data_IF_326484142189
#
_entry.id   IF_326484142189
#
_cell.length_a   1.000
_cell.length_b   1.000
_cell.length_c   1.000
_cell.angle_alpha   90.00
_cell.angle_beta   90.00
_cell.angle_gamma   90.00
#
_symmetry.space_group_name_H-M   'P 1'
#
loop_
_entity.id
_entity.type
_entity.pdbx_description
1 polymer ?
#
# COMPACT_ATOMS: atom_id res chain seq x y z
N UNK A 1 93.75 29.18 -42.66
CA UNK A 1 92.38 28.98 -43.49
C UNK A 1 92.51 27.28 -42.38
N UNK A 2 93.04 27.35 -41.23
CA UNK A 2 93.05 25.83 -40.78
C UNK A 2 92.33 25.86 -39.26
N UNK A 3 91.37 26.32 -38.42
CA UNK A 3 90.98 26.75 -37.52
C UNK A 3 89.50 26.47 -37.18
N UNK A 4 89.15 26.37 -39.00
CA UNK A 4 87.77 26.10 -38.64
C UNK A 4 87.28 24.73 -38.97
N UNK A 5 88.29 23.75 -39.19
CA UNK A 5 87.60 22.73 -39.76
C UNK A 5 87.69 21.23 -38.60
N UNK A 6 87.98 21.55 -37.06
CA UNK A 6 88.21 20.67 -35.83
C UNK A 6 87.03 20.95 -35.77
N UNK A 7 85.89 21.86 -35.64
CA UNK A 7 84.49 22.00 -34.95
C UNK A 7 83.49 21.42 -35.72
N UNK A 8 83.35 20.77 -36.62
CA UNK A 8 82.47 20.36 -37.89
C UNK A 8 82.83 18.46 -37.17
N UNK A 9 83.95 18.46 -36.87
CA UNK A 9 84.13 16.44 -37.08
C UNK A 9 83.59 16.34 -35.33
N UNK A 10 83.07 17.14 -34.28
CA UNK A 10 82.82 17.03 -33.14
C UNK A 10 81.31 17.17 -32.82
N UNK A 11 80.89 17.84 -33.71
CA UNK A 11 79.32 17.59 -33.89
C UNK A 11 78.26 16.71 -34.64
N UNK A 12 79.53 15.80 -35.62
CA UNK A 12 78.99 14.24 -36.45
C UNK A 12 78.76 13.39 -35.13
N UNK A 13 79.63 13.28 -34.18
CA UNK A 13 80.09 11.73 -33.73
C UNK A 13 78.62 11.68 -32.59
N UNK A 14 78.46 12.79 -32.01
CA UNK A 14 76.85 13.26 -31.31
C UNK A 14 75.71 12.72 -31.66
N UNK A 15 75.67 12.40 -32.89
CA UNK A 15 74.21 11.51 -33.58
C UNK A 15 73.91 10.00 -33.41
N UNK A 16 75.10 9.32 -33.24
CA UNK A 16 75.55 8.16 -33.12
C UNK A 16 75.57 6.94 -31.99
N UNK A 17 75.26 7.94 -30.93
CA UNK A 17 74.71 7.32 -29.81
C UNK A 17 73.35 6.35 -29.57
N UNK A 18 73.45 5.50 -29.50
CA UNK A 18 71.84 4.19 -30.22
C UNK A 18 70.96 4.58 -29.55
N UNK A 19 69.93 4.70 -30.31
CA UNK A 19 68.55 4.04 -29.57
C UNK A 19 68.97 2.82 -29.34
N UNK A 20 69.00 2.49 -28.14
CA UNK A 20 69.00 1.25 -27.55
C UNK A 20 67.51 0.79 -28.10
N UNK A 21 67.09 -0.09 -28.67
CA UNK A 21 65.70 -0.75 -28.45
C UNK A 21 65.31 -1.02 -27.25
N UNK A 22 64.33 -0.17 -26.70
CA UNK A 22 63.94 -0.75 -25.14
C UNK A 22 63.31 -1.84 -25.59
N UNK A 23 64.06 -2.84 -25.33
CA UNK A 23 63.05 -4.43 -25.28
C UNK A 23 61.81 -4.06 -24.45
N UNK A 24 60.74 -3.78 -24.80
CA UNK A 24 59.55 -3.85 -24.67
C UNK A 24 59.90 -5.28 -23.74
N UNK A 25 59.16 -5.43 -22.68
CA UNK A 25 59.21 -6.54 -21.40
C UNK A 25 58.33 -7.81 -22.16
N UNK A 26 58.56 -8.58 -22.39
CA UNK A 26 57.73 -9.54 -23.16
C UNK A 26 56.35 -9.36 -22.62
N UNK A 27 55.22 -9.53 -23.74
CA UNK A 27 53.83 -8.99 -23.35
C UNK A 27 53.31 -10.10 -21.92
N UNK A 28 53.48 -9.90 -21.09
CA UNK A 28 52.86 -10.66 -20.28
C UNK A 28 51.94 -11.52 -20.44
N UNK A 29 51.40 -12.81 -21.19
CA UNK A 29 50.43 -13.37 -21.97
C UNK A 29 49.62 -13.58 -20.21
N UNK A 30 49.28 -13.05 -19.53
CA UNK A 30 47.78 -13.26 -18.29
C UNK A 30 46.69 -13.38 -18.65
N UNK A 31 45.86 -14.16 -18.25
CA UNK A 31 44.70 -14.17 -18.75
C UNK A 31 44.11 -12.70 -18.03
N UNK A 32 43.21 -12.19 -18.67
CA UNK A 32 42.46 -10.92 -18.30
C UNK A 32 41.75 -10.93 -16.66
N UNK A 33 42.27 -9.99 -15.86
CA UNK A 33 41.90 -10.33 -15.04
C UNK A 33 40.11 -9.61 -14.49
N UNK A 34 40.35 -8.81 -15.50
CA UNK A 34 39.09 -7.94 -15.21
C UNK A 34 38.17 -8.02 -16.60
N UNK A 35 36.97 -8.69 -16.24
CA UNK A 35 36.18 -8.79 -17.54
C UNK A 35 34.57 -8.34 -17.36
N UNK A 36 33.77 -8.51 -17.89
CA UNK A 36 32.30 -8.27 -17.72
C UNK A 36 31.65 -9.03 -18.74
N UNK A 37 30.49 -10.04 -18.41
CA UNK A 37 29.64 -10.77 -19.47
C UNK A 37 28.18 -10.90 -19.29
N UNK A 38 27.66 -10.14 -20.18
CA UNK A 38 25.63 -9.43 -19.92
C UNK A 38 25.34 -10.23 -20.29
N UNK A 39 24.10 -9.78 -20.76
CA UNK A 39 23.11 -10.24 -21.68
C UNK A 39 22.04 -8.90 -22.18
N UNK A 40 22.05 -8.17 -22.95
CA UNK A 40 21.15 -6.95 -22.98
C UNK A 40 20.57 -7.20 -23.99
N UNK A 41 18.93 -6.95 -23.65
CA UNK A 41 17.98 -7.24 -24.73
C UNK A 41 18.04 -8.78 -25.49
N UNK A 42 18.28 -9.63 -24.30
CA UNK A 42 18.55 -11.14 -24.97
C UNK A 42 19.88 -11.22 -26.15
N UNK A 43 20.54 -10.12 -26.09
CA UNK A 43 22.00 -10.68 -26.92
C UNK A 43 22.97 -10.54 -25.88
N UNK A 44 24.01 -11.57 -26.00
CA UNK A 44 25.01 -11.51 -25.23
C UNK A 44 26.37 -10.35 -25.59
N UNK A 45 27.19 -9.81 -24.64
CA UNK A 45 28.06 -9.10 -24.46
C UNK A 45 28.77 -9.50 -23.87
N UNK A 46 30.17 -9.09 -24.05
CA UNK A 46 31.53 -10.02 -23.48
C UNK A 46 32.52 -8.47 -23.21
N UNK A 47 33.12 -7.90 -22.41
CA UNK A 47 34.29 -6.99 -22.39
C UNK A 47 35.07 -7.72 -21.81
N UNK A 48 36.82 -7.29 -22.06
CA UNK A 48 37.84 -7.98 -20.90
C UNK A 48 38.64 -6.82 -21.40
N UNK A 49 39.68 -6.24 -20.28
CA UNK A 49 40.40 -5.48 -19.70
C UNK A 49 41.78 -5.90 -20.71
N UNK A 50 42.28 -5.26 -21.86
CA UNK A 50 43.52 -5.88 -22.03
C UNK A 50 43.12 -6.25 -24.00
N UNK A 51 41.67 -6.64 -23.90
CA UNK A 51 41.60 -7.39 -25.38
C UNK A 51 40.59 -5.96 -26.06
N UNK A 52 41.13 -5.93 -27.37
CA UNK A 52 39.93 -5.03 -28.45
C UNK A 52 40.28 -3.61 -28.26
N UNK A 53 41.14 -3.27 -27.31
CA UNK A 53 41.57 -2.07 -26.92
C UNK A 53 40.48 -1.37 -25.69
N UNK A 54 39.97 -2.12 -25.04
CA UNK A 54 39.77 -2.18 -23.50
C UNK A 54 40.30 -2.05 -22.50
N UNK A 55 39.84 -1.01 -21.51
CA UNK A 55 40.92 -1.25 -20.37
C UNK A 55 39.56 -0.74 -19.36
N UNK A 56 39.92 -0.78 -18.16
CA UNK A 56 39.53 -0.48 -16.84
C UNK A 56 39.94 0.64 -16.20
N UNK A 57 39.12 1.61 -16.30
CA UNK A 57 39.38 2.56 -15.57
C UNK A 57 38.92 2.81 -13.76
N UNK A 58 39.83 3.54 -12.75
CA UNK A 58 38.86 3.18 -11.72
C UNK A 58 39.28 4.94 -11.18
N UNK A 59 38.28 5.18 -10.13
CA UNK A 59 38.55 6.28 -9.84
C UNK A 59 37.33 6.37 -8.64
N UNK A 60 37.12 7.52 -8.08
CA UNK A 60 36.32 7.58 -6.64
C UNK A 60 36.21 9.50 -6.37
N UNK A 61 34.61 9.80 -6.53
CA UNK A 61 34.77 11.33 -5.79
C UNK A 61 33.78 11.47 -4.95
N UNK A 62 34.06 12.60 -4.29
CA UNK A 62 32.90 12.90 -3.28
C UNK A 62 31.77 13.57 -3.58
N UNK A 63 30.50 13.10 -3.31
CA UNK A 63 29.62 13.71 -3.85
C UNK A 63 28.96 15.35 -3.36
N UNK A 64 28.41 16.19 -3.37
CA UNK A 64 27.61 16.83 -2.37
C UNK A 64 26.80 17.04 -1.62
N UNK A 65 26.71 15.51 -1.49
CA UNK A 65 25.90 15.51 0.04
C UNK A 65 27.31 14.52 0.66
N UNK A 66 28.41 14.99 0.42
CA UNK A 66 29.76 14.60 1.59
C UNK A 66 29.60 13.09 1.71
N UNK A 67 29.36 12.27 0.80
CA UNK A 67 29.02 10.89 0.34
C UNK A 67 30.21 10.20 -0.93
N UNK A 68 30.78 9.28 -0.49
CA UNK A 68 31.64 8.69 -1.78
C UNK A 68 31.13 8.18 -2.79
N UNK A 69 31.92 8.19 -3.67
CA UNK A 69 31.37 7.13 -4.61
C UNK A 69 32.78 6.41 -5.48
N UNK A 70 32.60 5.12 -5.48
CA UNK A 70 33.86 4.10 -5.71
C UNK A 70 33.74 4.11 -7.31
N UNK A 71 33.66 4.12 -8.21
CA UNK A 71 33.79 3.78 -9.61
C UNK A 71 34.64 2.71 -10.41
N UNK A 72 34.30 1.96 -11.13
CA UNK A 72 34.62 1.11 -12.35
C UNK A 72 34.15 1.28 -13.25
N UNK A 73 35.11 1.23 -14.35
CA UNK A 73 34.32 1.63 -15.75
C UNK A 73 35.51 0.60 -16.44
N UNK A 74 34.79 -0.22 -17.28
CA UNK A 74 35.23 -0.81 -18.44
C UNK A 74 35.33 -0.07 -19.91
N UNK A 75 35.71 0.58 -20.70
CA UNK A 75 35.51 1.22 -21.93
C UNK A 75 37.04 0.93 -22.93
N UNK A 76 36.67 1.38 -24.13
CA UNK A 76 38.53 1.64 -25.04
C UNK A 76 39.44 2.66 -24.41
N UNK A 77 40.25 2.40 -24.56
CA UNK A 77 41.56 3.60 -24.25
C UNK A 77 41.36 4.21 -25.21
N UNK A 78 41.25 4.58 -26.52
CA UNK A 78 41.54 5.69 -27.44
C UNK A 78 40.24 6.21 -28.08
N UNK A 79 39.78 7.09 -27.37
CA UNK A 79 38.53 8.43 -28.38
C UNK A 79 39.00 9.18 -29.42
N UNK A 80 39.85 9.16 -30.05
CA UNK A 80 40.54 9.84 -31.12
C UNK A 80 39.47 10.60 -31.94
N UNK A 81 37.84 10.77 -31.91
CA UNK A 81 37.68 11.55 -33.17
C UNK A 81 36.08 11.23 -32.78
N UNK A 82 35.15 11.63 -31.57
CA UNK A 82 33.45 11.58 -31.37
C UNK A 82 32.83 10.35 -30.93
N UNK A 83 33.50 9.05 -30.88
CA UNK A 83 32.37 7.92 -29.71
C UNK A 83 33.34 7.08 -29.27
N UNK A 84 32.80 6.54 -28.16
CA UNK A 84 34.21 6.11 -27.00
C UNK A 84 33.83 4.89 -27.25
N UNK A 85 33.24 4.42 -28.21
CA UNK A 85 32.41 3.04 -28.00
C UNK A 85 31.54 2.60 -27.07
N UNK A 86 31.49 1.39 -26.89
CA UNK A 86 30.59 0.90 -25.90
C UNK A 86 31.05 1.06 -24.11
N UNK A 87 30.87 1.11 -23.10
CA UNK A 87 31.26 0.90 -21.88
C UNK A 87 30.32 0.51 -20.78
N UNK A 88 30.78 -0.32 -20.04
CA UNK A 88 30.01 -0.53 -18.56
C UNK A 88 30.91 -0.18 -17.56
N UNK A 89 29.98 0.66 -16.69
CA UNK A 89 30.23 1.07 -15.39
C UNK A 89 29.52 1.07 -13.98
N UNK A 90 29.96 1.04 -12.73
CA UNK A 90 29.90 0.12 -11.96
C UNK A 90 30.39 1.39 -10.65
N UNK A 91 29.09 1.91 -10.03
CA UNK A 91 29.45 3.05 -8.91
C UNK A 91 28.35 2.47 -7.26
N UNK A 92 29.35 2.23 -6.33
CA UNK A 92 28.78 2.04 -5.31
C UNK A 92 29.10 3.54 -4.36
N UNK A 93 28.01 3.30 -3.62
CA UNK A 93 27.93 4.87 -2.87
C UNK A 93 28.74 3.85 -1.17
N UNK A 94 28.99 5.20 -0.63
CA UNK A 94 29.87 4.86 0.65
C UNK A 94 28.64 4.18 1.73
N UNK A 95 28.76 3.63 3.00
CA UNK A 95 27.48 3.62 3.73
C UNK A 95 27.68 4.25 4.69
N UNK A 96 28.39 5.36 4.84
CA UNK A 96 28.58 6.64 5.43
C UNK A 96 28.34 7.85 4.97
N UNK A 97 27.93 8.74 4.98
CA UNK A 97 28.40 10.20 4.90
C UNK A 97 30.10 10.94 6.22
N UNK A 98 30.93 11.07 5.14
CA UNK A 98 32.44 11.18 5.58
C UNK A 98 32.27 12.83 5.98
N UNK A 99 32.18 13.84 6.37
CA UNK A 99 32.54 14.94 7.11
C UNK A 99 33.66 15.26 6.68
N UNK A 100 34.79 14.47 7.48
CA UNK A 100 35.77 14.58 7.95
C UNK A 100 36.80 13.72 8.34
N UNK A 101 37.27 12.74 7.47
CA UNK A 101 38.29 11.71 7.23
C UNK A 101 38.14 10.81 6.17
N UNK A 102 38.35 9.42 6.17
CA UNK A 102 38.16 8.96 5.01
C UNK A 102 37.14 7.95 4.86
N UNK A 103 36.27 7.42 3.58
CA UNK A 103 35.35 6.32 3.45
C UNK A 103 35.84 4.98 3.98
N UNK A 104 34.93 4.57 4.25
CA UNK A 104 34.74 3.25 5.11
C UNK A 104 34.40 1.99 3.80
N UNK A 105 35.14 2.32 3.51
CA UNK A 105 35.31 1.50 1.95
C UNK A 105 34.91 -0.34 2.35
N UNK A 106 35.40 -0.82 3.38
CA UNK A 106 35.38 -1.95 3.46
C UNK A 106 33.91 -2.85 4.05
N UNK A 107 33.07 -1.85 4.29
CA UNK A 107 31.95 -1.85 4.87
C UNK A 107 31.02 -1.54 3.23
N UNK A 108 31.30 -0.56 2.83
CA UNK A 108 30.65 -0.33 1.61
C UNK A 108 30.63 -0.79 0.52
N UNK A 109 31.75 -1.94 0.18
CA UNK A 109 31.68 -2.98 -0.54
C UNK A 109 31.52 -4.17 -0.18
N UNK A 110 31.37 -4.38 1.25
CA UNK A 110 31.49 -6.03 1.61
C UNK A 110 30.18 -6.62 1.05
N UNK A 111 30.76 -7.89 0.45
CA UNK A 111 30.06 -9.17 -0.05
C UNK A 111 28.64 -9.37 0.72
N UNK A 112 27.93 -8.96 -0.35
CA UNK A 112 26.19 -9.54 -0.15
C UNK A 112 25.61 -8.72 -1.06
N UNK A 113 24.29 -8.46 -0.89
CA UNK A 113 22.96 -8.05 -1.73
C UNK A 113 23.18 -6.30 -1.48
N UNK A 114 23.09 -5.43 -2.50
CA UNK A 114 22.90 -4.35 -2.84
C UNK A 114 21.63 -3.47 -3.35
N UNK A 115 20.79 -3.04 -2.74
CA UNK A 115 20.13 -1.97 -3.74
C UNK A 115 20.53 -1.12 -4.39
N UNK A 116 19.89 -0.82 -5.43
CA UNK A 116 19.87 0.29 -6.23
C UNK A 116 19.27 1.27 -6.18
N UNK A 117 20.20 2.11 -6.63
CA UNK A 117 19.97 3.80 -6.52
C UNK A 117 18.40 3.96 -7.20
N UNK A 118 17.44 4.37 -5.96
CA UNK A 118 16.38 5.38 -6.54
C UNK A 118 16.51 6.47 -7.33
N UNK A 119 15.83 7.16 -8.44
CA UNK A 119 15.75 8.29 -8.75
C UNK A 119 14.93 8.95 -7.57
N UNK A 120 15.72 10.29 -7.82
CA UNK A 120 15.20 11.39 -6.76
C UNK A 120 15.53 11.14 -5.16
N UNK A 121 15.58 9.81 -4.56
CA UNK A 121 16.01 9.91 -3.35
C UNK A 121 14.66 9.48 -2.75
N UNK A 122 13.48 9.18 -3.38
CA UNK A 122 12.30 8.57 -2.62
C UNK A 122 12.02 7.14 -2.33
N UNK A 123 12.07 7.11 -1.30
CA UNK A 123 11.54 5.66 -0.52
C UNK A 123 10.15 6.15 -0.13
N UNK A 124 9.11 4.74 -0.29
CA UNK A 124 7.94 4.57 -0.04
C UNK A 124 7.48 4.19 1.24
N UNK A 125 7.39 4.82 2.26
CA UNK A 125 6.60 4.47 3.81
C UNK A 125 5.64 4.02 3.37
N UNK A 126 4.79 2.91 3.79
CA UNK A 126 3.43 2.25 3.55
C UNK A 126 3.47 2.91 5.65
N UNK A 127 2.34 3.96 5.99
CA UNK A 127 1.86 4.26 6.68
C UNK A 127 0.65 3.51 7.12
N UNK A 128 0.37 2.88 7.66
CA UNK A 128 -1.29 2.39 8.29
C UNK A 128 -1.83 3.05 8.89
N UNK A 129 -2.82 3.63 8.33
CA UNK A 129 -3.89 4.37 9.22
C UNK A 129 -4.70 3.12 9.38
N UNK A 130 -5.74 3.32 11.11
CA UNK A 130 -6.83 2.40 10.96
C UNK A 130 -7.70 3.02 11.60
N UNK A 131 -9.13 3.08 11.11
CA UNK A 131 -10.39 4.01 10.83
C UNK A 131 -11.29 2.83 11.52
N UNK A 132 -11.88 2.99 12.78
CA UNK A 132 -13.32 2.32 12.89
C UNK A 132 -14.77 2.91 12.90
N UNK A 133 -15.21 1.60 11.76
CA UNK A 133 -16.72 1.69 11.33
C UNK A 133 -17.05 0.32 12.30
N UNK A 134 -18.79 1.35 12.23
CA UNK A 134 -19.74 0.62 13.13
C UNK A 134 -20.52 -0.44 11.52
N UNK A 135 -20.71 -1.74 11.89
CA UNK A 135 -22.04 -2.73 11.14
C UNK A 135 -22.93 -2.82 11.91
N UNK A 136 -24.40 -2.51 11.41
CA UNK A 136 -25.55 -2.93 12.08
C UNK A 136 -26.28 -3.48 10.83
N UNK A 137 -27.16 -4.68 11.77
CA UNK A 137 -27.77 -5.53 11.00
C UNK A 137 -28.45 -5.72 12.03
N UNK A 138 -29.75 -5.68 11.45
CA UNK A 138 -31.10 -5.57 11.86
C UNK A 138 -32.35 -6.61 11.07
N UNK A 139 -32.53 -8.02 12.20
CA UNK A 139 -33.52 -8.85 11.89
C UNK A 139 -35.60 -8.24 12.12
N UNK A 140 -36.14 -8.73 11.37
CA UNK A 140 -37.47 -8.41 11.82
C UNK A 140 -37.98 -9.90 11.50
N UNK A 141 -37.09 -11.04 11.74
CA UNK A 141 -37.80 -12.54 11.86
C UNK A 141 -38.34 -12.91 12.78
N UNK A 142 -38.45 -11.85 14.11
CA UNK A 142 -39.36 -11.88 15.18
C UNK A 142 -40.62 -11.78 15.13
N UNK A 143 -41.09 -10.66 13.93
CA UNK A 143 -42.35 -10.36 12.97
C UNK A 143 -43.36 -11.38 13.10
N UNK A 144 -44.66 -11.12 13.76
CA UNK A 144 -45.72 -11.67 13.47
C UNK A 144 -47.33 -11.41 12.49
N UNK A 145 -47.33 -12.40 11.44
CA UNK A 145 -48.46 -11.93 10.44
C UNK A 145 -49.71 -13.10 10.68
N UNK A 146 -50.84 -13.33 9.98
CA UNK A 146 -51.29 -14.13 9.91
C UNK A 146 -51.19 -15.08 8.90
N UNK A 147 -51.29 -16.40 8.99
CA UNK A 147 -51.29 -17.86 8.23
C UNK A 147 -51.40 -17.33 6.68
N UNK A 148 -50.50 -17.81 5.88
CA UNK A 148 -50.29 -17.44 4.28
C UNK A 148 -50.37 -15.99 4.08
N UNK A 149 -50.07 -14.58 4.64
CA UNK A 149 -49.75 -13.69 4.83
C UNK A 149 -48.05 -13.32 4.40
N UNK A 150 -47.68 -12.55 3.54
CA UNK A 150 -45.99 -12.54 3.35
C UNK A 150 -46.28 -11.00 3.95
N UNK A 151 -45.05 -11.16 4.31
CA UNK A 151 -44.89 -9.35 5.38
C UNK A 151 -43.86 -8.57 4.14
N UNK A 152 -43.98 -7.01 4.07
CA UNK A 152 -43.27 -6.44 3.41
C UNK A 152 -42.51 -5.85 4.33
N UNK A 153 -41.28 -5.58 4.63
CA UNK A 153 -40.41 -4.73 5.95
C UNK A 153 -39.99 -3.55 5.01
N UNK A 154 -39.50 -2.50 5.92
CA UNK A 154 -39.04 -1.21 5.23
C UNK A 154 -38.44 -0.65 7.19
N UNK A 155 -37.25 -0.04 6.35
CA UNK A 155 -36.28 0.25 7.81
C UNK A 155 -35.96 1.71 7.54
N UNK A 156 -36.65 2.70 8.91
CA UNK A 156 -35.91 3.73 8.49
C UNK A 156 -35.21 4.27 9.89
N UNK A 157 -33.88 4.82 9.40
CA UNK A 157 -33.14 5.28 10.58
C UNK A 157 -33.18 6.85 10.39
N UNK A 158 -33.27 7.25 12.43
CA UNK A 158 -33.82 8.77 12.30
C UNK A 158 -32.95 9.78 12.06
N UNK A 159 -31.38 9.30 11.72
CA UNK A 159 -30.66 10.19 10.53
C UNK A 159 -30.53 10.21 9.12
N UNK A 160 -32.06 9.96 8.63
CA UNK A 160 -32.99 10.22 7.16
C UNK A 160 -31.72 8.85 6.26
N UNK A 161 -30.70 8.01 6.71
CA UNK A 161 -30.13 7.30 5.75
C UNK A 161 -30.93 6.33 5.28
N UNK A 162 -30.83 6.05 4.07
CA UNK A 162 -31.65 5.07 3.14
C UNK A 162 -31.20 3.82 4.02
N UNK A 163 -32.15 2.66 4.24
CA UNK A 163 -31.78 1.09 4.18
C UNK A 163 -32.81 0.52 3.77
N UNK A 164 -32.04 -0.70 3.18
CA UNK A 164 -32.23 -1.59 2.51
C UNK A 164 -33.82 -2.09 2.60
N UNK A 165 -34.63 -2.46 2.42
CA UNK A 165 -36.21 -3.31 2.64
C UNK A 165 -35.47 -4.92 2.70
N UNK A 166 -36.46 -5.16 3.38
CA UNK A 166 -36.21 -6.65 3.61
C UNK A 166 -36.16 -7.40 4.97
N UNK A 167 -36.40 -8.39 5.14
CA UNK A 167 -36.38 -9.28 6.44
C UNK A 167 -35.22 -8.93 7.30
N UNK A 168 -34.01 -8.27 6.64
CA UNK A 168 -32.11 -8.28 7.15
C UNK A 168 -32.15 -7.25 6.40
N UNK A 169 -31.70 -6.45 7.14
CA UNK A 169 -31.00 -5.19 7.01
C UNK A 169 -29.52 -4.52 7.52
N UNK A 170 -28.86 -4.43 7.10
CA UNK A 170 -27.26 -4.07 6.96
C UNK A 170 -27.10 -2.60 6.87
N UNK A 171 -26.04 -1.77 7.26
CA UNK A 171 -26.07 -0.37 7.42
C UNK A 171 -24.43 -0.49 8.03
N UNK A 172 -23.67 0.37 7.22
CA UNK A 172 -22.23 1.04 7.70
C UNK A 172 -22.20 2.42 8.44
N UNK A 173 -21.93 2.54 9.59
CA UNK A 173 -21.53 3.65 9.84
C UNK A 173 -19.93 4.48 10.18
N UNK A 174 -19.48 5.61 9.31
CA UNK A 174 -18.21 5.83 9.88
C UNK A 174 -18.28 6.15 11.72
N UNK A 175 -19.04 6.67 12.17
CA UNK A 175 -19.16 6.93 13.71
C UNK A 175 -20.46 6.82 14.47
N UNK A 176 -20.40 6.32 15.20
CA UNK A 176 -22.01 6.47 15.83
C UNK A 176 -22.56 7.56 16.53
N UNK A 177 -23.97 7.63 16.03
CA UNK A 177 -24.60 8.76 16.42
C UNK A 177 -25.19 8.22 18.28
N UNK A 178 -24.87 9.56 18.62
CA UNK A 178 -25.52 8.97 20.31
C UNK A 178 -27.18 8.97 20.33
N UNK A 179 -27.71 9.38 19.40
CA UNK A 179 -29.29 9.15 19.41
C UNK A 179 -29.82 8.26 18.34
N UNK A 180 -29.47 7.26 17.72
CA UNK A 180 -29.81 6.46 16.49
C UNK A 180 -31.07 6.14 17.22
N UNK A 181 -31.67 6.12 16.22
CA UNK A 181 -32.95 5.25 16.48
C UNK A 181 -33.69 4.79 14.97
N UNK A 182 -33.94 3.11 15.04
CA UNK A 182 -34.38 2.16 14.44
C UNK A 182 -35.75 2.08 14.04
N UNK A 183 -36.84 2.03 12.84
CA UNK A 183 -37.91 2.04 12.82
C UNK A 183 -38.24 0.88 12.12
N UNK A 184 -38.49 0.14 12.37
CA UNK A 184 -39.39 -1.33 11.13
C UNK A 184 -40.36 -0.72 11.11
N UNK A 185 -41.26 -0.64 9.98
CA UNK A 185 -42.34 -0.94 9.27
C UNK A 185 -42.52 -2.01 8.46
N UNK A 186 -43.99 -2.89 9.33
CA UNK A 186 -44.29 -4.14 8.49
C UNK A 186 -45.63 -3.99 7.86
N UNK A 187 -45.80 -4.22 6.96
CA UNK A 187 -47.23 -4.31 5.92
C UNK A 187 -47.51 -5.75 5.33
N UNK A 188 -48.91 -6.28 5.91
CA UNK A 188 -48.96 -7.11 5.84
C UNK A 188 -49.59 -7.38 4.11
N UNK A 189 -48.91 -8.53 3.00
CA UNK A 189 -49.67 -8.77 1.40
C UNK A 189 -50.97 -8.25 1.65
N UNK A 190 -51.70 -8.65 2.47
CA UNK A 190 -53.61 -8.60 2.50
C UNK A 190 -53.52 -6.77 2.59
N UNK A 191 -52.79 -6.37 2.78
CA UNK A 191 -52.57 -4.66 3.11
C UNK A 191 -53.53 -4.35 4.18
N UNK A 192 -54.33 -5.27 5.24
CA UNK A 192 -54.91 -4.96 5.73
C UNK A 192 -54.52 -4.37 7.36
N UNK A 193 -53.19 -4.64 7.57
CA UNK A 193 -52.70 -4.52 8.39
C UNK A 193 -51.16 -3.78 8.43
N UNK A 194 -50.84 -3.00 9.01
CA UNK A 194 -49.33 -2.32 9.24
C UNK A 194 -48.95 -1.98 10.78
N UNK A 195 -47.94 -2.56 10.92
CA UNK A 195 -47.41 -2.87 12.28
C UNK A 195 -46.15 -1.58 12.17
N UNK A 196 -46.00 -0.81 13.16
CA UNK A 196 -44.37 -0.77 13.59
C UNK A 196 -43.75 -0.66 14.79
N UNK A 197 -42.17 -0.84 14.96
CA UNK A 197 -41.56 -0.81 16.12
C UNK A 197 -40.30 0.13 15.83
N UNK A 198 -40.12 1.08 16.86
CA UNK A 198 -39.23 2.14 17.03
C UNK A 198 -38.15 1.91 18.33
N UNK A 199 -37.39 1.76 17.98
CA UNK A 199 -36.17 1.28 19.32
C UNK A 199 -35.04 2.07 19.12
N UNK A 200 -33.96 2.69 19.73
CA UNK A 200 -32.78 3.01 20.06
C UNK A 200 -31.68 1.86 19.91
N UNK A 201 -30.98 2.17 18.75
CA UNK A 201 -29.67 1.50 18.73
C UNK A 201 -28.43 2.47 19.61
N UNK A 202 -27.93 1.61 20.49
CA UNK A 202 -27.30 1.65 20.95
C UNK A 202 -25.48 1.16 21.00
N UNK A 203 -24.40 1.54 20.90
CA UNK A 203 -22.94 1.39 20.13
C UNK A 203 -22.71 -0.07 20.96
N UNK A 204 -21.89 -1.06 20.60
CA UNK A 204 -21.49 -1.64 21.51
C UNK A 204 -20.98 -1.61 22.86
N UNK A 205 -21.24 -2.00 23.69
CA UNK A 205 -20.98 -1.70 25.44
C UNK A 205 -19.90 -3.09 25.62
N UNK A 206 -19.23 -3.22 26.09
CA UNK A 206 -17.46 -3.95 26.39
C UNK A 206 -18.23 -4.86 27.66
N UNK A 207 -19.36 -4.31 28.17
CA UNK A 207 -20.16 -4.91 29.41
C UNK A 207 -21.43 -5.67 28.97
N UNK A 208 -21.57 -6.19 28.10
CA UNK A 208 -23.10 -6.71 27.69
C UNK A 208 -23.67 -5.92 26.71
N UNK A 209 -24.80 -6.74 26.04
CA UNK A 209 -25.45 -5.24 25.46
C UNK A 209 -26.27 -4.71 26.60
N UNK A 210 -25.98 -3.42 26.15
CA UNK A 210 -27.23 -2.32 27.08
C UNK A 210 -28.55 -2.49 26.38
N UNK A 211 -29.16 -4.01 26.84
CA UNK A 211 -30.33 -3.95 26.25
C UNK A 211 -31.34 -2.86 26.20
N UNK A 212 -31.16 -2.32 24.90
CA UNK A 212 -32.43 -1.00 24.55
C UNK A 212 -33.87 -1.39 24.49
N UNK A 213 -34.72 -0.84 25.67
CA UNK A 213 -35.59 -1.61 26.26
C UNK A 213 -36.85 -1.42 24.35
N UNK A 214 -37.69 -1.96 24.16
CA UNK A 214 -38.60 -1.86 23.03
C UNK A 214 -39.59 -2.12 23.35
N UNK A 215 -40.60 -1.94 22.37
CA UNK A 215 -42.37 -2.67 22.71
C UNK A 215 -42.71 -2.92 21.56
N UNK A 216 -43.60 -3.98 21.66
CA UNK A 216 -44.56 -4.33 20.41
C UNK A 216 -46.04 -4.48 20.81
N UNK A 217 -47.03 -4.13 19.80
CA UNK A 217 -47.98 -3.99 20.16
C UNK A 217 -48.77 -5.69 19.83
N UNK A 218 -49.27 -6.19 20.67
CA UNK A 218 -49.99 -8.11 20.64
C UNK A 218 -51.86 -7.22 20.68
N UNK A 219 -52.48 -8.20 19.84
CA UNK A 219 -54.19 -7.82 20.26
C UNK A 219 -54.85 -8.66 20.64
N UNK A 220 -55.42 -8.33 22.06
CA UNK A 220 -56.37 -8.71 22.68
C UNK A 220 -57.95 -9.46 21.77
N UNK A 221 -58.71 -10.54 21.40
CA UNK A 221 -59.59 -10.38 20.78
C UNK A 221 -61.02 -10.37 21.93
N UNK A 222 -62.14 -10.50 21.45
CA UNK A 222 -63.29 -10.66 22.30
C UNK A 222 -64.04 -12.19 22.57
N UNK A 223 -64.73 -12.52 23.27
CA UNK A 223 -64.78 -13.60 24.12
C UNK A 223 -65.15 -14.80 22.82
N UNK A 224 -65.85 -13.71 21.47
CA UNK A 224 -65.92 -15.00 20.25
C UNK A 224 -64.44 -14.95 19.23
N UNK A 225 -63.64 -14.75 19.68
CA UNK A 225 -61.94 -14.65 18.90
C UNK A 225 -62.32 -13.97 17.69
N UNK A 226 -63.25 -13.07 17.34
CA UNK A 226 -63.27 -12.36 15.95
C UNK A 226 -63.19 -11.32 16.09
N UNK A 227 -63.55 -9.94 16.69
CA UNK A 227 -62.78 -8.65 17.15
C UNK A 227 -61.61 -8.67 17.76
N UNK A 228 -60.64 -7.73 17.81
CA UNK A 228 -59.79 -6.78 18.34
C UNK A 228 -60.86 -6.20 19.40
N UNK A 229 -60.97 -6.71 20.69
CA UNK A 229 -61.39 -6.05 21.86
C UNK A 229 -60.39 -4.90 22.36
N UNK A 230 -59.03 -5.29 22.63
CA UNK A 230 -58.14 -4.39 23.28
C UNK A 230 -56.72 -4.61 22.31
N UNK A 231 -55.86 -3.56 22.30
CA UNK A 231 -54.36 -3.27 21.99
C UNK A 231 -54.04 -3.80 23.48
N UNK A 232 -52.14 -4.35 23.17
CA UNK A 232 -51.54 -4.71 24.52
C UNK A 232 -50.19 -4.11 23.91
N UNK A 233 -49.99 -3.14 24.70
CA UNK A 233 -48.17 -2.83 24.63
C UNK A 233 -46.97 -3.95 25.63
N UNK A 234 -46.57 -4.50 24.83
CA UNK A 234 -45.83 -5.77 25.42
C UNK A 234 -44.32 -5.26 25.42
N UNK A 235 -43.95 -4.93 26.96
CA UNK A 235 -42.69 -3.72 26.40
C UNK A 235 -41.33 -4.99 26.63
N UNK A 236 -39.88 -4.82 26.81
CA UNK A 236 -39.09 -5.63 27.41
C UNK A 236 -37.92 -4.56 27.33
N UNK A 237 -36.94 -4.72 28.74
CA UNK A 237 -36.53 -3.47 29.38
C UNK A 237 -36.37 -3.83 30.65
N UNK A 238 -35.89 -2.49 31.61
CA UNK A 238 -35.99 -2.89 33.12
C UNK A 238 -36.95 -2.29 33.76
N UNK A 239 -38.01 -3.03 34.35
CA UNK A 239 -39.15 -2.45 35.24
C UNK A 239 -39.00 -1.63 36.00
N UNK A 240 -40.07 -0.56 36.51
CA UNK A 240 -41.07 -0.52 36.03
C UNK A 240 -41.34 0.12 34.94
N UNK A 241 -42.24 0.03 33.98
CA UNK A 241 -42.84 0.33 32.74
C UNK A 241 -43.69 1.51 32.78
N UNK A 242 -43.43 2.30 32.18
CA UNK A 242 -44.79 3.30 31.88
C UNK A 242 -44.88 3.57 30.56
N UNK A 243 -46.26 3.54 30.52
CA UNK A 243 -46.91 3.77 29.01
C UNK A 243 -47.97 4.92 28.61
N UNK A 244 -47.77 5.49 27.33
CA UNK A 244 -48.71 6.72 26.87
C UNK A 244 -49.36 6.28 25.23
N UNK A 245 -50.84 5.99 25.33
CA UNK A 245 -50.73 5.87 24.19
C UNK A 245 -50.97 7.42 23.40
N UNK A 246 -51.16 7.50 22.07
CA UNK A 246 -51.39 8.54 22.05
C UNK A 246 -52.44 9.28 21.83
N UNK A 247 -53.50 8.76 22.54
CA UNK A 247 -54.51 10.05 23.01
C UNK A 247 -54.53 10.27 24.69
N UNK A 248 -53.24 9.98 25.24
CA UNK A 248 -52.70 10.26 25.95
C UNK A 248 -53.48 9.16 27.28
N UNK A 249 -53.93 8.35 27.23
CA UNK A 249 -54.08 7.12 27.69
C UNK A 249 -53.08 6.73 28.69
N UNK A 250 -53.12 6.29 29.98
CA UNK A 250 -52.04 6.29 30.42
C UNK A 250 -52.24 4.47 30.72
N UNK A 251 -51.80 3.21 30.26
CA UNK A 251 -52.35 2.07 30.87
C UNK A 251 -51.77 0.82 29.77
N UNK A 252 -51.02 -0.05 30.29
CA UNK A 252 -50.77 -1.28 29.39
C UNK A 252 -51.77 -1.70 28.39
N UNK A 253 -53.26 -1.67 28.07
CA UNK A 253 -53.53 -1.49 27.25
C UNK A 253 -54.49 -0.85 27.00
N UNK A 254 -54.95 -0.69 25.77
CA UNK A 254 -55.81 0.31 24.83
C UNK A 254 -57.47 -0.08 24.23
N UNK A 255 -58.53 0.11 24.67
CA UNK A 255 -59.59 -0.26 23.98
C UNK A 255 -59.64 -0.22 22.67
N UNK A 256 -59.96 -1.29 21.80
CA UNK A 256 -60.13 -0.75 20.25
C UNK A 256 -61.63 -1.00 19.76
N UNK A 257 -62.33 -1.43 20.95
CA UNK A 257 -64.28 -1.77 20.74
C UNK A 257 -64.74 -0.66 20.61
N UNK A 258 -64.34 0.96 20.07
CA UNK A 258 -65.04 2.33 19.54
C UNK A 258 -64.76 2.66 18.22
N UNK A 259 -63.69 1.52 17.54
CA UNK A 259 -63.30 1.70 16.11
C UNK A 259 -64.16 0.52 15.27
N UNK A 260 -65.38 1.35 14.31
CA UNK A 260 -66.15 0.51 13.66
C UNK A 260 -65.73 0.21 12.15
N UNK A 261 -64.29 0.77 11.93
CA UNK A 261 -63.42 0.23 10.61
C UNK A 261 -62.33 0.48 10.45
N UNK A 262 -61.22 1.49 11.91
CA UNK A 262 -60.28 1.24 11.66
C UNK A 262 -59.70 1.68 13.02
N UNK A 263 -58.71 0.55 13.03
CA UNK A 263 -57.84 1.03 14.32
C UNK A 263 -56.73 1.74 13.78
N UNK A 264 -55.88 2.80 14.57
CA UNK A 264 -55.09 3.67 14.40
C UNK A 264 -54.58 3.84 15.64
N UNK A 265 -53.07 3.30 16.12
CA UNK A 265 -52.94 3.23 17.63
C UNK A 265 -51.49 3.59 17.48
N UNK A 266 -50.76 4.14 18.57
CA UNK A 266 -49.26 4.78 18.73
C UNK A 266 -49.15 4.27 20.66
N UNK A 267 -48.04 3.81 20.96
CA UNK A 267 -48.23 3.61 21.97
C UNK A 267 -46.47 3.78 22.33
N UNK A 268 -46.08 4.87 23.28
CA UNK A 268 -44.86 4.96 23.80
C UNK A 268 -44.55 4.62 25.35
N UNK A 269 -43.48 4.02 25.52
CA UNK A 269 -43.38 2.99 26.39
C UNK A 269 -41.84 3.39 27.36
N UNK A 270 -41.78 4.05 28.65
CA UNK A 270 -40.23 3.95 29.09
C UNK A 270 -40.13 3.05 30.55
N UNK A 271 -38.83 2.99 30.30
CA UNK A 271 -38.51 2.13 31.45
C UNK A 271 -37.66 2.10 32.67
N UNK A 272 -37.20 1.96 33.76
CA UNK A 272 -36.84 2.59 35.04
C UNK A 272 -35.55 3.19 34.90
N UNK A 273 -35.01 3.14 33.59
CA UNK A 273 -33.53 3.50 33.04
C UNK A 273 -33.69 4.58 32.57
N UNK A 274 -34.88 4.90 31.83
CA UNK A 274 -35.18 6.20 31.11
C UNK A 274 -35.24 5.73 29.75
N UNK A 275 -35.50 4.44 29.19
CA UNK A 275 -35.17 4.29 27.95
C UNK A 275 -36.30 4.24 27.08
N UNK A 276 -36.95 4.55 26.11
CA UNK A 276 -37.93 5.12 25.78
C UNK A 276 -38.08 4.22 24.00
N UNK A 277 -39.11 3.31 24.13
CA UNK A 277 -39.61 2.44 23.05
C UNK A 277 -40.80 2.93 22.45
N UNK A 278 -40.97 3.09 21.04
CA UNK A 278 -42.43 3.15 20.52
C UNK A 278 -42.87 2.06 19.64
N UNK A 279 -44.06 2.30 19.44
CA UNK A 279 -44.62 1.00 18.93
C UNK A 279 -46.06 1.32 18.11
N UNK A 280 -46.56 0.82 16.86
CA UNK A 280 -47.56 1.69 16.01
C UNK A 280 -48.54 0.39 15.51
N UNK A 281 -49.61 0.36 15.32
CA UNK A 281 -50.96 -0.38 15.24
C UNK A 281 -51.59 0.47 14.03
N UNK A 282 -51.85 -0.40 12.59
CA UNK A 282 -52.83 0.28 11.85
C UNK A 282 -53.64 -1.19 11.12
N UNK A 283 -54.87 -1.07 11.27
CA UNK A 283 -55.27 -1.88 10.73
C UNK A 283 -56.89 -1.31 10.07
N UNK A 284 -57.22 -1.96 8.87
CA UNK A 284 -58.81 -1.66 8.80
C UNK A 284 -59.77 -2.80 8.87
N UNK A 285 -60.77 -3.03 9.77
CA UNK A 285 -61.92 -3.89 10.02
C UNK A 285 -62.49 -4.02 8.61
N UNK A 286 -62.27 -4.66 7.64
CA UNK A 286 -63.83 -4.93 6.71
C UNK A 286 -64.38 -6.17 6.94
N UNK A 287 -65.84 -5.93 6.66
CA UNK A 287 -66.83 -6.78 6.84
C UNK A 287 -66.59 -7.96 6.31
N UNK A 288 -66.08 -9.09 7.29
CA UNK A 288 -66.06 -10.64 7.08
C UNK A 288 -64.57 -10.73 7.29
N UNK A 289 -63.61 -10.05 7.93
CA UNK A 289 -62.24 -9.88 7.80
C UNK A 289 -62.10 -10.61 9.47
N UNK A 290 -62.07 -11.83 9.52
CA UNK A 290 -61.34 -12.12 10.98
C UNK A 290 -60.20 -12.01 11.66
N UNK A 291 -59.89 -11.12 12.77
CA UNK A 291 -58.68 -11.08 13.41
C UNK A 291 -57.98 -10.61 12.76
N UNK A 292 -57.79 -10.06 11.75
CA UNK A 292 -56.37 -9.09 11.48
C UNK A 292 -55.19 -8.60 12.19
N UNK A 293 -54.23 -9.83 12.52
CA UNK A 293 -53.33 -9.68 13.10
C UNK A 293 -51.71 -9.66 13.06
N UNK A 294 -51.02 -8.20 13.24
CA UNK A 294 -49.59 -8.36 12.45
C UNK A 294 -48.84 -7.46 13.55
N UNK A 295 -47.75 -7.81 13.86
CA UNK A 295 -47.28 -7.16 15.36
C UNK A 295 -45.16 -7.14 14.48
N UNK A 296 -44.98 -6.32 14.50
CA UNK A 296 -43.72 -5.40 14.09
C UNK A 296 -42.71 -6.01 14.91
N UNK A 297 -41.63 -6.56 15.18
CA UNK A 297 -40.83 -7.21 15.94
C UNK A 297 -39.20 -7.33 15.61
N UNK A 298 -38.48 -6.71 16.04
CA UNK A 298 -36.86 -6.78 15.43
C UNK A 298 -36.17 -6.97 16.61
N UNK A 299 -35.01 -7.79 16.16
CA UNK A 299 -33.55 -7.99 17.31
C UNK A 299 -32.41 -7.06 16.04
N UNK A 300 -31.45 -6.24 16.84
CA UNK A 300 -30.31 -5.82 15.60
C UNK A 300 -28.66 -6.24 16.64
N UNK A 301 -28.04 -6.39 15.90
CA UNK A 301 -26.52 -6.22 16.36
C UNK A 301 -25.65 -5.64 15.89
N UNK A 302 -24.39 -4.78 16.56
CA UNK A 302 -23.48 -3.77 16.02
C UNK A 302 -22.60 -4.72 16.29
N UNK A 303 -21.64 -4.52 15.16
CA UNK A 303 -20.11 -4.67 15.12
C UNK A 303 -19.32 -3.38 14.77
N UNK A 304 -17.96 -3.44 15.49
CA UNK A 304 -17.29 -2.33 15.48
C UNK A 304 -15.99 -3.37 14.44
N UNK A 305 -16.16 -2.86 13.32
CA UNK A 305 -14.62 -3.27 12.07
C UNK A 305 -13.34 -2.15 12.83
N UNK A 306 -12.50 -2.96 12.36
CA UNK A 306 -11.00 -2.05 11.68
C UNK A 306 -10.56 -2.31 10.22
N UNK A 307 -10.97 -0.69 10.22
CA UNK A 307 -10.85 -0.45 8.15
C UNK A 307 -9.26 -0.09 8.44
N UNK A 308 -8.41 -0.51 7.51
CA UNK A 308 -7.04 -0.41 7.33
C UNK A 308 -6.55 0.66 6.16
N UNK A 309 -6.25 1.57 6.46
CA UNK A 309 -6.46 2.45 5.29
C UNK A 309 -4.78 3.25 4.99
N UNK A 310 -4.18 2.48 4.04
CA UNK A 310 -2.81 3.09 3.90
C UNK A 310 -2.40 3.74 3.11
N UNK A 311 -1.75 4.78 3.79
CA UNK A 311 -2.02 5.91 2.25
C UNK A 311 0.30 5.68 2.08
N UNK A 312 0.29 6.03 0.95
CA UNK A 312 1.83 6.21 0.94
C UNK A 312 2.32 7.14 0.80
N UNK A 313 2.91 7.08 1.86
CA UNK A 313 4.62 8.42 2.56
C UNK A 313 5.54 8.73 1.62
N UNK A 314 5.80 9.17 0.53
CA UNK A 314 7.17 9.82 -0.28
C UNK A 314 7.72 10.30 0.63
N UNK A 315 9.00 9.69 1.49
CA UNK A 315 10.22 10.04 2.25
C UNK A 315 11.74 10.08 1.54
N UNK A 316 12.06 11.33 1.37
CA UNK A 316 13.19 11.40 0.39
C UNK A 316 14.64 11.26 1.42
N UNK A 317 15.12 9.77 1.02
CA UNK A 317 16.23 9.41 1.66
C UNK A 317 17.49 10.17 0.59
N UNK A 318 17.76 11.45 1.02
CA UNK A 318 18.90 12.31 0.12
C UNK A 318 19.89 11.68 -0.10
N UNK A 319 20.37 10.58 1.29
CA UNK A 319 21.63 10.41 1.27
C UNK A 319 22.08 8.58 -0.25
N UNK A 320 21.14 7.79 0.10
CA UNK A 320 20.89 6.41 -0.10
C UNK A 320 22.21 6.14 -0.11
N UNK A 321 23.18 5.81 1.10
CA UNK A 321 23.97 5.22 1.14
C UNK A 321 24.04 3.35 1.26
N UNK A 322 24.96 2.66 0.85
CA UNK A 322 25.45 1.55 0.23
C UNK A 322 24.42 1.15 -0.79
N UNK A 323 24.05 2.34 -1.61
CA UNK A 323 23.04 1.95 -2.62
C UNK A 323 24.62 1.65 -4.03
N UNK A 324 23.85 1.10 -5.02
CA UNK A 324 24.96 0.81 -6.76
C UNK A 324 24.10 1.42 -7.65
N UNK A 325 24.92 2.05 -8.67
CA UNK A 325 24.35 2.05 -9.97
C UNK A 325 25.07 1.21 -10.74
N UNK A 326 24.42 0.91 -12.08
CA UNK A 326 25.29 0.50 -13.13
C UNK A 326 24.76 1.16 -13.97
N UNK A 327 25.56 1.86 -15.46
CA UNK A 327 25.57 2.30 -16.34
C UNK A 327 26.20 1.80 -17.80
N UNK A 328 25.22 1.77 -18.76
CA UNK A 328 25.61 1.52 -19.96
C UNK A 328 25.55 1.90 -21.19
N UNK A 329 26.99 2.74 -21.44
CA UNK A 329 26.77 3.72 -22.75
C UNK A 329 26.57 2.87 -24.26
N UNK A 330 25.84 3.07 -25.07
CA UNK A 330 26.06 2.24 -25.77
C UNK A 330 27.18 2.51 -27.34
N UNK A 331 26.65 2.45 -28.26
CA UNK A 331 28.24 2.37 -29.39
C UNK A 331 27.62 3.51 -29.85
N UNK A 332 26.41 4.31 -29.85
CA UNK A 332 26.11 5.61 -30.54
C UNK A 332 26.06 6.39 -29.29
N UNK A 333 27.16 6.30 -28.31
CA UNK A 333 27.30 7.16 -27.14
C UNK A 333 25.79 7.41 -26.18
N UNK A 334 24.93 6.64 -26.40
CA UNK A 334 23.59 7.25 -25.43
C UNK A 334 23.89 6.40 -24.41
N UNK A 335 23.67 7.05 -23.32
CA UNK A 335 23.74 6.54 -21.67
C UNK A 335 22.62 6.12 -21.13
N UNK A 336 22.47 4.90 -20.52
CA UNK A 336 21.41 4.24 -19.58
C UNK A 336 22.00 3.63 -18.03
N UNK A 337 21.32 4.13 -17.19
CA UNK A 337 21.48 4.32 -16.00
C UNK A 337 20.39 3.30 -15.27
N UNK A 338 20.74 2.30 -14.22
CA UNK A 338 20.13 2.21 -13.02
C UNK A 338 18.88 2.87 -12.38
N UNK A 339 19.83 4.28 -12.41
CA UNK A 339 19.15 5.37 -11.51
C UNK A 339 18.35 6.76 -11.79
N UNK A 340 18.10 5.65 -13.67
CA UNK A 340 16.67 6.98 -13.68
C UNK A 340 15.57 6.69 -13.45
N UNK A 341 15.27 5.56 -13.43
CA UNK A 341 14.19 4.81 -12.64
C UNK A 341 13.90 4.42 -11.84
N UNK A 342 12.77 3.78 -11.29
CA UNK A 342 12.77 2.76 -10.04
C UNK A 342 12.81 1.06 -10.57
N UNK A 343 13.68 0.03 -10.02
CA UNK A 343 13.58 -1.33 -10.40
C UNK A 343 12.48 -2.14 -10.23
N UNK A 344 11.41 -1.87 -10.65
CA UNK A 344 10.35 -2.37 -11.46
C UNK A 344 10.15 -4.05 -11.54
N UNK A 345 11.01 -4.35 -12.06
CA UNK A 345 11.16 -5.80 -12.05
C UNK A 345 11.60 -6.67 -11.35
N UNK A 346 10.68 -7.73 -10.56
CA UNK A 346 11.17 -8.57 -9.89
C UNK A 346 12.29 -9.36 -9.82
N UNK A 347 13.14 -9.60 -10.54
CA UNK A 347 14.23 -9.91 -10.93
C UNK A 347 15.34 -9.49 -10.98
N UNK A 348 15.35 -7.85 -10.78
CA UNK A 348 16.66 -6.72 -10.56
C UNK A 348 17.13 -7.14 -9.03
N UNK A 349 18.67 -7.26 -9.08
CA UNK A 349 19.40 -7.79 -7.67
C UNK A 349 20.58 -7.26 -8.22
N UNK A 350 21.61 -7.09 -7.25
CA UNK A 350 22.90 -6.60 -7.17
C UNK A 350 23.16 -7.52 -6.01
N UNK A 351 24.37 -8.34 -6.23
CA UNK A 351 25.62 -8.80 -5.25
C UNK A 351 26.90 -8.47 -5.53
N UNK A 352 27.24 -8.39 -4.10
CA UNK A 352 29.15 -8.48 -4.56
C UNK A 352 29.48 -9.93 -4.03
N UNK A 353 30.10 -10.86 -4.24
CA UNK A 353 30.23 -12.07 -4.74
C UNK A 353 31.62 -12.07 -3.63
N UNK A 354 32.87 -11.34 -3.23
CA UNK A 354 33.98 -11.27 -3.39
C UNK A 354 34.59 -10.48 -3.30
N UNK A 355 35.71 -9.72 -2.32
CA UNK A 355 36.30 -8.58 -2.30
C UNK A 355 37.47 -8.72 -1.98
N UNK A 356 38.93 -8.11 -3.06
CA UNK A 356 39.96 -8.58 -2.50
C UNK A 356 40.62 -7.10 -2.63
N UNK A 357 41.73 -6.66 -2.01
CA UNK A 357 42.80 -5.49 -2.19
C UNK A 357 43.48 -6.30 -3.58
N UNK A 358 43.71 -5.04 -4.10
CA UNK A 358 44.26 -5.32 -6.29
C UNK A 358 45.42 -4.31 -5.94
N UNK A 359 46.43 -4.16 -7.07
CA UNK A 359 47.44 -3.37 -6.89
C UNK A 359 46.72 -1.45 -7.75
N UNK A 360 47.82 -0.66 -7.04
CA UNK A 360 47.23 0.53 -7.02
C UNK A 360 46.86 1.04 -8.70
N UNK A 361 45.82 2.02 -8.98
CA UNK A 361 45.66 2.25 -10.23
C UNK A 361 46.84 3.36 -10.90
N UNK A 362 46.55 3.43 -12.38
CA UNK A 362 47.62 4.19 -12.88
C UNK A 362 47.67 5.54 -12.15
N UNK A 363 46.54 6.09 -11.52
CA UNK A 363 47.14 7.50 -10.22
C UNK A 363 48.07 7.09 -9.46
N UNK A 364 48.53 5.60 -9.37
CA UNK A 364 48.82 5.48 -7.46
C UNK A 364 47.80 5.48 -6.84
N UNK A 365 46.23 5.39 -6.79
CA UNK A 365 44.97 5.10 -5.69
C UNK A 365 45.24 4.14 -5.90
N UNK A 366 44.26 3.53 -4.58
CA UNK A 366 44.51 2.34 -4.13
C UNK A 366 43.29 1.70 -4.45
N UNK A 367 42.95 0.18 -4.79
CA UNK A 367 42.26 -0.42 -5.52
C UNK A 367 41.50 -1.40 -4.98
N UNK A 368 40.09 -1.45 -4.69
CA UNK A 368 39.67 -3.38 -4.70
C UNK A 368 39.04 -3.75 -5.53
N UNK A 369 39.25 -5.26 -5.81
CA UNK A 369 38.65 -6.09 -6.93
C UNK A 369 37.49 -6.98 -6.54
N UNK A 370 36.47 -6.25 -7.40
CA UNK A 370 35.09 -7.25 -6.98
C UNK A 370 34.97 -8.08 -7.72
N UNK A 371 33.97 -9.37 -7.79
CA UNK A 371 33.42 -9.89 -8.19
C UNK A 371 32.27 -10.11 -7.60
N UNK A 372 30.97 -10.06 -9.42
CA UNK A 372 29.67 -9.37 -9.01
C UNK A 372 28.38 -9.99 -9.50
N UNK A 373 27.62 -10.31 -9.36
CA UNK A 373 26.43 -10.64 -9.78
C UNK A 373 25.37 -9.72 -9.58
N UNK A 374 24.15 -9.37 -10.84
CA UNK A 374 23.75 -8.41 -11.54
C UNK A 374 22.73 -8.50 -12.25
N UNK A 375 21.50 -8.13 -12.18
CA UNK A 375 20.35 -8.35 -13.33
C UNK A 375 19.71 -6.56 -12.94
N UNK A 376 19.15 -5.94 -13.98
CA UNK A 376 18.50 -4.60 -14.09
C UNK A 376 17.80 -4.17 -15.30
N UNK A 377 16.62 -3.11 -14.84
CA UNK A 377 16.70 -2.22 -15.94
C UNK A 377 17.65 -0.72 -16.23
N UNK A 378 18.12 -0.91 -17.12
CA UNK A 378 18.41 0.52 -17.56
C UNK A 378 17.89 1.59 -18.03
N UNK A 379 17.75 2.63 -17.63
CA UNK A 379 16.66 3.92 -18.33
C UNK A 379 17.62 4.49 -19.27
N UNK A 380 17.68 5.28 -19.98
CA UNK A 380 17.40 6.48 -20.64
C UNK A 380 17.20 7.78 -20.10
N UNK A 381 17.79 8.98 -20.43
CA UNK A 381 17.18 10.30 -19.69
C UNK A 381 15.28 10.64 -20.83
N UNK A 382 15.48 9.61 -21.41
CA UNK A 382 14.16 9.74 -22.56
C UNK A 382 13.28 9.14 -22.00
N UNK A 383 13.90 7.95 -20.81
CA UNK A 383 12.56 7.10 -20.84
C UNK A 383 12.85 5.57 -21.42
N UNK A 384 13.30 5.49 -22.56
CA UNK A 384 13.32 4.18 -22.85
C UNK A 384 14.12 3.80 -22.37
N UNK A 385 14.57 2.05 -22.61
CA UNK A 385 14.88 1.15 -21.58
C UNK A 385 15.87 -0.27 -22.26
N UNK A 386 16.88 -0.45 -21.67
CA UNK A 386 17.52 -1.81 -22.14
C UNK A 386 17.33 -2.87 -21.06
N UNK A 387 17.40 -4.22 -21.21
CA UNK A 387 16.93 -5.54 -20.04
C UNK A 387 17.98 -5.97 -19.72
N UNK A 388 18.69 -5.33 -18.89
CA UNK A 388 20.37 -6.40 -18.49
C UNK A 388 20.19 -7.22 -17.65
N UNK A 389 20.43 -9.04 -18.19
CA UNK A 389 20.51 -9.61 -17.15
C UNK A 389 21.50 -11.30 -17.39
N UNK A 390 21.35 -12.02 -16.72
CA UNK A 390 23.05 -12.63 -16.31
C UNK A 390 24.06 -12.16 -16.20
N UNK A 391 23.85 -11.02 -15.22
CA UNK A 391 25.53 -9.68 -15.52
C UNK A 391 26.50 -10.51 -14.22
N UNK A 392 27.68 -11.02 -14.31
CA UNK A 392 28.56 -11.42 -14.06
C UNK A 392 29.88 -10.32 -14.51
N UNK A 393 30.54 -9.99 -13.43
CA UNK A 393 31.71 -9.04 -13.82
C UNK A 393 32.44 -9.42 -12.62
N UNK A 394 34.07 -9.24 -13.43
CA UNK A 394 35.00 -8.99 -12.32
C UNK A 394 35.58 -7.23 -12.60
N UNK A 395 35.19 -6.30 -12.06
CA UNK A 395 35.38 -5.25 -11.70
C UNK A 395 36.96 -4.55 -10.72
N UNK A 396 37.56 -3.68 -10.69
CA UNK A 396 38.08 -2.56 -9.84
C UNK A 396 37.46 -1.95 -9.56
N UNK A 397 37.59 -1.25 -8.65
CA UNK A 397 37.30 0.65 -7.91
C UNK A 397 38.28 0.87 -7.05
N UNK A 398 38.42 2.40 -7.32
CA UNK A 398 40.00 3.30 -6.26
C UNK A 398 38.77 3.99 -5.27
N UNK A 399 39.94 4.28 -4.17
CA UNK A 399 39.65 4.61 -3.28
C UNK A 399 40.74 5.82 -2.42
N UNK A 400 40.26 6.60 -1.90
CA UNK A 400 40.89 7.81 -1.02
C UNK A 400 42.28 6.34 -0.26
#
# INVERSE_FOLDING_TARGET
>A
MYRQIKYIAILAAAFFGGCQKLDLDPQLEGAPVFSASITLNGVAKEWQAGVGGYYLFTSFEKGADEVYVFKGQLKKDSCSTGACGESLTVKFRDFQQTLNGAPDVVQALAPGNYQYQLPAAADTLWVLDTTTIYQLSFDAGQSVVPPNTVPVFTWNLSNGSAVQPGQIAMYSLPQFPQNLEMTLTMQASNQNCTSTQTRRVAPPDPSGPAESCSVFIDTMLDTAGLLIENLVAVPAGSAPFSFIWHDSTVAETWPASNALQVIDAMVTVADAEGCTAGAGYYTFLNPGAIGTYCSARFSYQVTELMQVDSIPVVIHDSLQLSTVVVEYTDAAGKLFSSAFAPQSNANAYFEILSVEDYDDNENGEKTKKLSLRFACRLWSANGSFIDMNNGEAVMGVAYP
#
